data_IF_464994572209
#
_entry.id   IF_464994572209
#
_cell.length_a   1.000
_cell.length_b   1.000
_cell.length_c   1.000
_cell.angle_alpha   90.00
_cell.angle_beta   90.00
_cell.angle_gamma   90.00
#
_symmetry.space_group_name_H-M   'P 1'
#
loop_
_entity.id
_entity.type
_entity.pdbx_description
1 polymer ?
#
# COMPACT_ATOMS: atom_id res chain seq x y z
N UNK A 1 24.81 31.91 -44.14
CA UNK A 1 25.43 31.04 -42.80
C UNK A 1 26.05 29.89 -43.28
N UNK A 2 26.76 29.20 -43.37
CA UNK A 2 26.51 27.74 -43.64
C UNK A 2 26.81 27.05 -41.95
N UNK A 3 27.65 27.95 -41.30
CA UNK A 3 27.58 27.43 -40.22
C UNK A 3 26.64 27.04 -39.10
N UNK A 4 24.84 27.53 -39.29
CA UNK A 4 24.09 27.79 -38.72
C UNK A 4 23.87 26.03 -39.14
N UNK A 5 24.19 25.81 -40.28
CA UNK A 5 23.33 24.81 -40.92
C UNK A 5 24.04 23.38 -40.44
N UNK A 6 25.63 23.57 -40.50
CA UNK A 6 26.27 22.49 -39.56
C UNK A 6 25.92 22.11 -38.15
N UNK A 7 25.44 23.05 -37.38
CA UNK A 7 25.36 23.66 -35.55
C UNK A 7 23.93 22.32 -35.83
N UNK A 8 22.96 22.77 -36.81
CA UNK A 8 21.66 22.11 -36.77
C UNK A 8 21.71 20.87 -37.21
N UNK A 9 22.18 19.89 -37.60
CA UNK A 9 22.37 18.96 -38.22
C UNK A 9 22.94 18.37 -37.34
N UNK A 10 24.44 18.53 -36.60
CA UNK A 10 25.15 18.12 -35.66
C UNK A 10 23.75 18.10 -34.02
N UNK A 11 23.29 18.77 -33.99
CA UNK A 11 22.06 18.63 -32.53
C UNK A 11 21.36 17.67 -32.86
N UNK A 12 20.52 17.72 -34.29
CA UNK A 12 19.73 16.98 -34.66
C UNK A 12 20.17 15.36 -34.94
N UNK A 13 21.58 15.17 -35.42
CA UNK A 13 22.23 13.96 -34.92
C UNK A 13 22.50 13.71 -33.74
N UNK A 14 23.00 14.41 -33.05
CA UNK A 14 23.20 14.00 -31.49
C UNK A 14 21.16 13.44 -30.57
N UNK A 15 20.84 14.11 -30.67
CA UNK A 15 19.18 14.14 -30.56
C UNK A 15 18.46 12.50 -30.93
N UNK A 16 19.20 12.30 -32.30
CA UNK A 16 18.90 10.97 -32.83
C UNK A 16 19.51 9.88 -32.16
N UNK A 17 20.87 10.27 -32.16
CA UNK A 17 21.96 8.89 -31.32
C UNK A 17 21.46 8.51 -30.43
N UNK A 18 21.24 9.93 -29.24
CA UNK A 18 20.50 9.90 -27.96
C UNK A 18 19.75 8.87 -27.77
N UNK A 19 17.84 9.37 -28.65
CA UNK A 19 17.45 8.30 -28.83
C UNK A 19 17.20 7.56 -28.95
N UNK A 20 17.99 7.10 -30.39
CA UNK A 20 18.39 5.54 -30.72
C UNK A 20 19.11 4.69 -29.55
N UNK A 21 19.86 5.22 -28.97
CA UNK A 21 20.94 4.57 -27.75
C UNK A 21 19.66 4.26 -26.64
N UNK A 22 19.09 5.30 -25.98
CA UNK A 22 17.72 5.48 -25.18
C UNK A 22 16.74 4.10 -25.56
N UNK A 23 16.50 4.24 -27.07
CA UNK A 23 14.88 2.64 -27.31
C UNK A 23 15.91 1.66 -27.22
N UNK A 24 17.67 1.42 -27.60
CA UNK A 24 18.44 0.45 -27.78
C UNK A 24 18.22 -0.27 -26.25
N UNK A 25 18.64 0.46 -24.99
CA UNK A 25 19.04 -0.08 -23.69
C UNK A 25 17.86 -0.10 -22.87
N UNK A 26 16.87 0.34 -23.88
CA UNK A 26 15.28 0.15 -22.55
C UNK A 26 15.15 -1.47 -22.32
N UNK A 27 14.73 -1.67 -21.23
CA UNK A 27 14.66 -3.36 -20.66
C UNK A 27 12.98 -3.66 -21.57
N UNK A 28 13.28 -4.68 -22.50
CA UNK A 28 12.35 -5.16 -23.24
C UNK A 28 11.33 -6.37 -21.99
N UNK A 29 10.49 -6.41 -22.37
CA UNK A 29 9.10 -7.28 -21.57
C UNK A 29 10.13 -8.37 -21.62
N UNK A 30 10.66 -9.47 -22.18
CA UNK A 30 11.10 -10.42 -21.77
C UNK A 30 12.27 -10.12 -20.28
N UNK A 31 12.52 -8.99 -20.69
CA UNK A 31 13.80 -9.40 -19.26
C UNK A 31 12.93 -8.74 -18.61
N UNK A 32 12.34 -8.27 -18.21
CA UNK A 32 11.49 -7.59 -17.31
C UNK A 32 10.72 -8.48 -16.37
N UNK A 33 9.99 -9.55 -17.34
CA UNK A 33 9.00 -10.56 -17.29
C UNK A 33 10.23 -11.68 -16.35
N UNK A 34 11.21 -11.85 -17.13
CA UNK A 34 12.58 -12.66 -16.13
C UNK A 34 13.10 -12.16 -14.97
N UNK A 35 13.26 -11.28 -14.60
CA UNK A 35 13.64 -10.35 -13.55
C UNK A 35 12.59 -10.84 -12.83
N UNK A 36 11.26 -10.25 -12.88
CA UNK A 36 10.33 -10.00 -12.03
C UNK A 36 9.84 -11.58 -11.27
N UNK A 37 10.77 -12.82 -12.16
CA UNK A 37 10.05 -13.87 -11.18
C UNK A 37 11.15 -14.07 -10.54
N UNK A 38 12.90 -13.94 -10.32
CA UNK A 38 13.25 -14.04 -9.51
C UNK A 38 12.50 -13.38 -8.27
N UNK A 39 12.06 -12.52 -8.18
CA UNK A 39 11.35 -11.93 -6.78
C UNK A 39 10.36 -12.76 -6.03
N UNK A 40 10.37 -13.91 -6.69
CA UNK A 40 8.90 -15.14 -6.68
C UNK A 40 7.58 -14.38 -5.34
N UNK A 41 7.21 -13.37 -6.30
CA UNK A 41 5.81 -12.74 -6.14
C UNK A 41 4.66 -13.49 -5.93
N UNK A 42 3.62 -13.24 -4.43
CA UNK A 42 2.95 -14.20 -4.27
C UNK A 42 1.88 -13.99 -5.10
N UNK A 43 1.28 -15.70 -5.07
CA UNK A 43 0.05 -16.20 -6.19
C UNK A 43 -1.20 -15.84 -5.52
N UNK A 44 -2.16 -15.07 -6.47
CA UNK A 44 -3.27 -14.38 -5.90
C UNK A 44 -4.58 -15.32 -6.66
N UNK A 45 -5.25 -16.05 -5.93
CA UNK A 45 -6.16 -17.31 -6.59
C UNK A 45 -7.61 -16.35 -6.63
N UNK A 46 -7.78 -15.24 -6.09
CA UNK A 46 -9.32 -14.78 -5.76
C UNK A 46 -10.23 -15.40 -4.66
N UNK A 47 -9.65 -16.23 -3.89
CA UNK A 47 -10.13 -17.32 -2.76
C UNK A 47 -10.07 -16.60 -1.38
N UNK A 48 -10.28 -16.39 -0.66
CA UNK A 48 -10.18 -16.27 0.99
C UNK A 48 -10.77 -14.57 1.69
N UNK A 49 -9.82 -14.33 2.26
CA UNK A 49 -10.16 -13.16 2.79
C UNK A 49 -9.98 -11.54 2.06
N UNK A 50 -10.88 -10.98 2.08
CA UNK A 50 -10.87 -9.42 1.02
C UNK A 50 -9.48 -8.50 1.34
N UNK A 51 -8.92 -8.93 2.83
CA UNK A 51 -7.82 -7.97 3.17
C UNK A 51 -6.31 -9.17 2.39
N UNK A 52 -6.17 -9.91 1.52
CA UNK A 52 -5.26 -10.70 0.21
C UNK A 52 -4.81 -9.81 -0.50
N UNK A 53 -6.31 -8.98 -0.86
CA UNK A 53 -6.06 -8.41 -2.12
C UNK A 53 -5.24 -7.11 -2.02
N UNK A 54 -5.15 -6.41 -0.61
CA UNK A 54 -4.17 -5.30 -0.21
C UNK A 54 -3.20 -5.64 -0.06
N UNK A 55 -2.57 -6.67 0.48
CA UNK A 55 -1.48 -7.19 0.81
C UNK A 55 -0.97 -7.73 -0.42
N UNK A 56 -1.58 -8.38 -1.25
CA UNK A 56 -0.90 -9.01 -2.22
C UNK A 56 -0.65 -7.92 -3.56
N UNK A 57 -1.47 -6.54 -3.63
CA UNK A 57 -1.12 -5.58 -4.28
C UNK A 57 0.23 -4.52 -3.75
N UNK A 58 0.31 -4.46 -2.22
CA UNK A 58 1.39 -4.10 -1.68
C UNK A 58 2.88 -4.81 -2.29
N UNK A 59 3.03 -6.18 -2.19
CA UNK A 59 3.61 -6.92 -2.27
C UNK A 59 3.75 -6.80 -4.03
N UNK A 60 3.27 -6.82 -4.73
CA UNK A 60 3.51 -6.52 -6.25
C UNK A 60 4.44 -4.73 -6.06
N UNK A 61 3.82 -4.11 -5.64
CA UNK A 61 4.49 -2.35 -5.64
C UNK A 61 6.04 -2.30 -5.35
N UNK A 62 6.05 -3.17 -3.97
CA UNK A 62 7.40 -3.08 -3.03
C UNK A 62 8.41 -3.89 -4.45
N UNK A 63 8.13 -4.88 -4.85
CA UNK A 63 8.61 -5.66 -6.32
C UNK A 63 9.07 -4.67 -7.30
N UNK A 64 7.70 -4.00 -7.78
CA UNK A 64 8.02 -3.08 -8.93
C UNK A 64 8.84 -1.83 -8.65
N UNK A 65 8.64 -1.30 -7.17
CA UNK A 65 9.63 -0.58 -6.56
C UNK A 65 11.45 -1.19 -6.24
N UNK A 66 11.33 -1.72 -6.21
CA UNK A 66 12.94 -2.75 -6.20
C UNK A 66 13.71 -2.79 -7.44
N UNK A 67 12.44 -3.00 -8.17
CA UNK A 67 13.75 -3.83 -9.95
C UNK A 67 12.90 -2.28 -10.86
N UNK A 68 12.70 -1.16 -10.32
CA UNK A 68 12.06 0.09 -11.24
C UNK A 68 11.34 -0.50 -12.42
N UNK A 69 10.48 -0.86 -12.12
CA UNK A 69 9.08 -2.09 -13.18
C UNK A 69 8.84 -0.83 -13.97
N UNK A 70 9.56 -0.55 -15.20
CA UNK A 70 8.46 0.70 -16.04
C UNK A 70 7.04 -0.06 -16.21
N UNK A 71 6.00 1.04 -16.05
CA UNK A 71 4.48 1.00 -16.09
C UNK A 71 4.05 0.32 -16.84
N UNK A 72 4.55 0.40 -18.34
CA UNK A 72 4.01 0.08 -19.18
C UNK A 72 3.65 -1.98 -18.99
N UNK A 73 5.01 -2.24 -17.93
CA UNK A 73 4.95 -3.98 -17.68
C UNK A 73 4.30 -4.25 -16.63
N UNK A 74 3.93 -3.07 -15.57
CA UNK A 74 3.58 -3.80 -14.35
C UNK A 74 2.23 -4.83 -14.52
N UNK A 75 1.30 -4.15 -15.45
CA UNK A 75 0.11 -4.99 -15.95
C UNK A 75 0.57 -6.55 -16.12
N UNK A 76 1.67 -6.68 -17.48
CA UNK A 76 1.51 -8.36 -17.09
C UNK A 76 2.26 -9.27 -16.43
N UNK A 77 3.16 -8.68 -15.34
CA UNK A 77 4.37 -9.28 -14.32
C UNK A 77 2.61 -9.34 -13.19
N UNK A 78 2.03 -8.36 -13.16
CA UNK A 78 0.87 -8.70 -12.10
C UNK A 78 0.00 -10.04 -12.66
N UNK A 79 -0.56 -9.86 -14.07
CA UNK A 79 -1.16 -11.21 -14.46
C UNK A 79 -0.44 -12.15 -14.18
N UNK A 80 0.61 -12.55 -14.07
CA UNK A 80 1.59 -13.71 -14.06
C UNK A 80 1.25 -14.16 -12.75
N UNK A 81 0.64 -13.19 -11.40
CA UNK A 81 0.47 -13.62 -10.55
C UNK A 81 -1.06 -14.45 -10.68
N UNK A 82 -1.84 -14.04 -10.97
CA UNK A 82 -3.22 -14.30 -10.64
C UNK A 82 -3.07 -16.29 -10.81
N UNK A 83 -3.75 -16.12 -10.21
CA UNK A 83 -4.09 -18.01 -10.34
C UNK A 83 -5.83 -18.04 -9.81
N UNK A 84 -5.94 -19.48 -10.26
CA UNK A 84 -7.50 -19.98 -9.87
C UNK A 84 -8.78 -19.35 -10.20
N UNK A 85 -9.66 -19.18 -9.58
CA UNK A 85 -10.72 -18.25 -10.06
C UNK A 85 -9.99 -16.61 -10.50
N UNK A 86 -9.05 -16.10 -9.65
CA UNK A 86 -8.84 -14.47 -10.17
C UNK A 86 -8.49 -14.96 -11.63
N UNK A 87 -7.55 -15.93 -12.02
CA UNK A 87 -7.03 -15.75 -13.43
C UNK A 87 -8.05 -15.97 -14.43
N UNK A 88 -9.33 -17.30 -14.09
CA UNK A 88 -10.92 -17.37 -14.73
C UNK A 88 -11.23 -15.71 -15.08
N UNK A 89 -11.75 -15.47 -14.06
CA UNK A 89 -11.84 -13.69 -13.92
C UNK A 89 -11.65 -12.89 -14.63
N UNK A 90 -10.14 -13.06 -14.63
CA UNK A 90 -9.35 -11.65 -15.47
C UNK A 90 -9.71 -12.18 -17.05
N UNK A 91 -9.23 -13.18 -17.57
CA UNK A 91 -9.59 -13.70 -18.74
C UNK A 91 -11.12 -13.66 -19.34
N UNK A 92 -11.75 -13.77 -18.73
CA UNK A 92 -13.29 -13.61 -18.97
C UNK A 92 -13.49 -12.13 -19.18
N UNK A 93 -13.20 -11.39 -18.09
CA UNK A 93 -13.46 -9.80 -18.05
C UNK A 93 -12.73 -9.18 -19.25
N UNK A 94 -11.76 -9.48 -19.98
CA UNK A 94 -10.98 -9.03 -21.03
C UNK A 94 -11.59 -9.45 -22.38
N UNK A 95 -11.67 -11.07 -22.07
CA UNK A 95 -12.33 -11.69 -23.18
C UNK A 95 -13.77 -10.80 -24.11
N UNK A 96 -14.61 -10.36 -22.72
CA UNK A 96 -15.57 -9.23 -23.31
C UNK A 96 -14.94 -7.64 -23.84
N UNK A 97 -13.51 -7.38 -23.72
CA UNK A 97 -13.30 -6.41 -23.67
C UNK A 97 -11.66 -6.39 -24.46
N UNK A 98 -11.82 -6.75 -26.15
CA UNK A 98 -10.46 -7.48 -26.74
C UNK A 98 -9.08 -6.21 -27.06
N UNK A 99 -10.28 -4.82 -27.72
CA UNK A 99 -9.54 -3.88 -27.99
C UNK A 99 -9.18 -2.57 -26.62
N UNK A 100 -9.71 -2.95 -25.34
CA UNK A 100 -9.33 -2.15 -24.45
C UNK A 100 -7.87 -2.30 -23.01
N UNK A 101 -7.66 -3.67 -23.59
CA UNK A 101 -6.55 -4.59 -22.55
C UNK A 101 -5.54 -3.81 -23.06
N UNK A 102 -5.44 -3.55 -23.49
CA UNK A 102 -4.01 -2.81 -24.58
C UNK A 102 -3.79 -1.41 -23.47
N UNK A 103 -5.16 -0.93 -23.19
CA UNK A 103 -5.02 0.70 -22.06
C UNK A 103 -5.13 0.33 -20.87
N UNK A 104 -5.04 -1.37 -20.52
CA UNK A 104 -4.86 -1.23 -18.72
C UNK A 104 -4.03 -1.13 -18.04
N UNK A 105 -4.16 0.12 -17.10
CA UNK A 105 -2.86 0.85 -16.36
C UNK A 105 -2.67 -0.36 -15.44
N UNK A 106 -1.59 0.04 -14.23
CA UNK A 106 -1.83 -0.68 -13.01
C UNK A 106 -2.88 0.08 -11.78
N UNK A 107 -3.08 1.28 -12.29
CA UNK A 107 -4.05 2.36 -11.29
C UNK A 107 -5.32 1.46 -11.90
N UNK A 108 -5.43 0.54 -13.31
CA UNK A 108 -6.89 0.32 -13.29
C UNK A 108 -6.87 -1.02 -12.97
N UNK A 109 -6.16 -1.56 -13.11
CA UNK A 109 -6.11 -3.22 -12.75
C UNK A 109 -6.32 -3.60 -10.88
N UNK A 110 -5.65 -2.67 -10.22
CA UNK A 110 -5.98 -2.10 -8.81
C UNK A 110 -7.62 -1.95 -8.38
N UNK A 111 -8.18 -1.17 -9.16
CA UNK A 111 -9.49 -0.49 -9.26
C UNK A 111 -10.40 -2.29 -9.66
N UNK A 112 -10.05 -2.59 -10.08
CA UNK A 112 -10.46 -3.99 -10.95
C UNK A 112 -10.34 -5.25 -10.01
N UNK A 113 -9.24 -5.24 -9.34
CA UNK A 113 -9.41 -6.30 -8.31
C UNK A 113 -9.92 -6.18 -7.21
N UNK A 114 -9.84 -5.14 -6.46
CA UNK A 114 -10.79 -4.68 -5.39
C UNK A 114 -12.11 -4.66 -5.71
N UNK A 115 -12.68 -3.78 -6.60
CA UNK A 115 -13.95 -3.67 -7.07
C UNK A 115 -14.16 -5.50 -7.09
N UNK A 116 -13.81 -6.65 -7.79
CA UNK A 116 -13.73 -7.78 -7.74
C UNK A 116 -13.86 -8.81 -6.57
N UNK A 117 -12.84 -8.19 -6.16
CA UNK A 117 -12.22 -8.99 -4.42
C UNK A 117 -12.82 -8.28 -3.49
N UNK A 118 -12.73 -6.99 -3.03
CA UNK A 118 -12.88 -6.23 -2.13
C UNK A 118 -14.14 -5.50 -2.29
N UNK A 119 -15.18 -6.41 -1.83
CA UNK A 119 -16.76 -5.38 -2.23
C UNK A 119 -17.02 -4.43 -1.30
N UNK A 120 -17.73 -3.54 -1.78
CA UNK A 120 -18.31 -2.31 -1.10
C UNK A 120 -18.79 -2.07 0.35
N UNK A 121 -19.69 -3.18 0.67
CA UNK A 121 -19.59 -4.07 1.97
C UNK A 121 -18.79 -4.34 2.97
N UNK A 122 -17.54 -4.32 2.81
CA UNK A 122 -16.21 -4.55 3.37
C UNK A 122 -15.38 -3.60 3.48
N UNK A 123 -15.34 -3.25 2.60
CA UNK A 123 -14.73 -1.42 3.12
C UNK A 123 -15.45 -0.93 3.55
N UNK A 124 -17.07 -0.99 3.69
CA UNK A 124 -17.73 -0.11 4.41
C UNK A 124 -17.40 -0.86 6.12
N UNK A 125 -17.85 -2.14 6.36
CA UNK A 125 -17.18 -2.66 7.48
C UNK A 125 -16.15 -1.92 8.23
N UNK A 126 -15.14 -2.44 7.47
CA UNK A 126 -13.10 -1.92 7.62
C UNK A 126 -13.27 -0.57 8.49
N UNK A 127 -13.98 0.48 7.40
CA UNK A 127 -14.19 1.90 8.24
C UNK A 127 -15.07 1.89 9.21
N UNK A 128 -16.07 1.50 9.25
CA UNK A 128 -16.89 0.89 10.72
C UNK A 128 -15.99 0.82 11.95
N UNK A 129 -15.41 -0.70 11.55
CA UNK A 129 -14.23 -1.08 12.48
C UNK A 129 -13.03 -0.01 12.90
N UNK A 130 -12.66 0.86 11.92
CA UNK A 130 -11.48 1.65 11.89
C UNK A 130 -12.44 2.85 13.03
N UNK A 131 -13.38 3.84 12.71
CA UNK A 131 -14.22 4.42 13.41
C UNK A 131 -14.80 3.93 15.03
N UNK A 132 -15.28 3.03 15.08
CA UNK A 132 -15.08 2.26 16.41
C UNK A 132 -14.21 1.87 17.27
N UNK A 133 -12.61 1.92 16.50
CA UNK A 133 -11.88 0.97 17.19
C UNK A 133 -11.48 1.95 18.61
N UNK A 134 -11.22 1.48 19.72
CA UNK A 134 -11.04 1.38 20.75
C UNK A 134 -9.81 0.78 21.07
N UNK A 135 -8.89 1.15 22.39
CA UNK A 135 -7.90 0.44 22.85
C UNK A 135 -8.54 -1.17 24.11
N UNK A 136 -9.59 0.02 24.72
CA UNK A 136 -10.61 -1.34 25.57
C UNK A 136 -9.63 -1.77 26.44
N UNK A 137 -9.72 -3.26 26.56
CA UNK A 137 -8.78 -4.02 27.05
C UNK A 137 -7.19 -4.58 27.21
N UNK A 138 -7.12 -3.94 25.59
CA UNK A 138 -6.02 -4.21 25.07
C UNK A 138 -4.59 -3.76 25.09
N UNK A 139 -3.12 -4.60 24.95
CA UNK A 139 -1.63 -3.54 25.75
C UNK A 139 -2.11 -1.83 24.32
N UNK A 140 -1.38 -0.81 24.36
CA UNK A 140 -0.81 0.43 23.35
C UNK A 140 -0.35 -0.29 22.44
N UNK A 141 0.29 -1.73 22.44
CA UNK A 141 0.61 -2.00 21.53
C UNK A 141 -0.13 -2.89 20.52
N UNK A 142 -0.91 -3.65 21.15
CA UNK A 142 -1.92 -4.58 20.57
C UNK A 142 -3.04 -3.56 19.48
N UNK A 143 -3.36 -2.23 20.23
CA UNK A 143 -4.27 -1.38 19.65
C UNK A 143 -3.70 -0.91 18.83
N UNK A 144 -2.38 -0.26 18.42
CA UNK A 144 -1.62 0.37 17.81
C UNK A 144 -1.19 -0.23 16.09
N UNK A 145 -1.29 -1.57 16.73
CA UNK A 145 -0.46 -2.63 15.42
C UNK A 145 -2.43 -2.19 14.33
N UNK A 146 -3.42 -2.63 15.52
CA UNK A 146 -4.82 -2.95 14.73
C UNK A 146 -5.03 -1.54 14.60
N UNK A 147 -4.93 0.03 14.63
CA UNK A 147 -4.97 0.99 14.05
C UNK A 147 -4.40 1.11 12.75
N UNK A 148 -3.00 0.44 12.57
CA UNK A 148 -2.25 0.48 11.51
C UNK A 148 -2.88 -0.44 10.28
N UNK A 149 -3.07 -1.61 11.15
CA UNK A 149 -3.79 -2.68 9.96
C UNK A 149 -5.42 -2.19 9.19
N UNK A 150 -5.76 -1.29 9.94
CA UNK A 150 -7.43 -0.67 9.67
C UNK A 150 -7.05 0.39 9.10
N UNK A 151 -6.46 1.19 9.12
CA UNK A 151 -5.82 2.61 8.63
C UNK A 151 -5.39 2.26 7.22
N UNK A 152 -5.04 0.92 6.52
CA UNK A 152 -4.68 0.82 5.61
C UNK A 152 -6.04 0.16 4.68
N UNK A 153 -6.86 0.36 5.39
CA UNK A 153 -7.92 -0.02 4.13
C UNK A 153 -8.98 1.57 4.26
N UNK A 154 -8.69 2.32 5.02
CA UNK A 154 -9.47 3.54 5.00
C UNK A 154 -8.37 4.63 4.86
N UNK A 155 -7.28 4.85 3.89
CA UNK A 155 -6.37 5.59 3.80
C UNK A 155 -6.64 7.32 3.65
N UNK A 156 -8.15 7.14 3.59
CA UNK A 156 -8.85 8.51 3.07
C UNK A 156 -9.07 9.19 4.39
N UNK A 157 -9.21 8.33 5.79
CA UNK A 157 -9.42 8.55 7.18
C UNK A 157 -8.12 8.89 7.45
N UNK A 158 -6.82 8.97 7.51
CA UNK A 158 -5.80 8.96 7.45
C UNK A 158 -4.71 9.84 7.15
N UNK A 159 -5.07 10.73 6.52
CA UNK A 159 -4.12 11.15 4.88
C UNK A 159 -3.47 11.81 5.23
N UNK A 160 -3.17 12.53 6.62
CA UNK A 160 -2.02 13.40 7.36
C UNK A 160 -2.30 12.75 9.30
N UNK A 161 -0.60 12.83 8.84
CA UNK A 161 0.00 12.36 10.23
C UNK A 161 -1.33 12.94 11.66
N UNK A 162 -1.47 14.17 12.23
CA UNK A 162 -2.36 14.92 12.48
C UNK A 162 -3.35 14.49 12.63
N UNK A 163 -4.59 13.31 11.74
CA UNK A 163 -5.68 12.17 11.50
C UNK A 163 -5.38 11.73 12.02
N UNK A 164 -4.20 10.92 11.79
CA UNK A 164 -3.92 9.72 12.23
C UNK A 164 -3.27 9.20 14.05
N UNK A 165 -2.36 10.43 14.47
CA UNK A 165 -2.51 11.21 15.98
C UNK A 165 -3.73 11.10 16.23
N UNK A 166 -4.44 11.58 15.73
CA UNK A 166 -5.87 12.63 16.63
C UNK A 166 -6.89 11.41 16.66
N UNK A 167 -6.85 10.13 15.79
CA UNK A 167 -7.74 9.22 15.95
C UNK A 167 -7.25 8.12 16.84
N UNK A 168 -5.73 7.86 16.59
CA UNK A 168 -5.09 6.75 17.53
C UNK A 168 -5.11 7.36 19.71
N UNK A 169 -5.35 8.36 19.64
CA UNK A 169 -5.59 9.25 20.77
C UNK A 169 -6.96 9.62 21.13
N UNK A 170 -7.59 9.45 20.31
CA UNK A 170 -9.49 9.34 20.89
C UNK A 170 -9.78 7.96 21.18
N UNK A 171 -9.15 6.95 20.88
CA UNK A 171 -9.66 5.85 20.79
C UNK A 171 -9.24 5.17 22.26
N UNK A 172 -7.87 5.80 22.73
CA UNK A 172 -7.02 5.56 23.78
C UNK A 172 -7.97 5.24 24.95
N UNK A 173 -7.43 4.35 26.06
CA UNK A 173 -8.13 3.92 27.44
C UNK A 173 -7.84 5.50 28.16
N UNK A 174 -9.11 5.49 28.51
CA UNK A 174 -9.06 7.51 28.94
C UNK A 174 -8.12 7.86 30.62
N UNK A 175 -7.22 7.16 31.32
CA UNK A 175 -6.19 7.10 31.77
C UNK A 175 -4.78 7.30 31.33
N UNK A 176 -4.85 6.70 29.99
CA UNK A 176 -3.51 6.70 28.96
C UNK A 176 -4.01 8.30 28.68
N UNK A 177 -5.04 8.27 28.05
CA UNK A 177 -4.91 9.63 27.16
C UNK A 177 -5.08 10.78 27.62
N UNK A 178 -5.22 11.14 29.25
CA UNK A 178 -5.36 12.13 30.13
C UNK A 178 -3.95 12.77 29.63
N UNK A 179 -3.20 11.94 29.90
CA UNK A 179 -1.42 12.10 29.81
C UNK A 179 -1.00 13.03 29.03
N UNK A 180 -1.23 12.13 27.95
CA UNK A 180 -1.21 12.74 26.46
C UNK A 180 -1.21 14.32 26.29
N UNK A 181 -2.13 14.43 26.53
CA UNK A 181 -3.43 15.79 26.15
C UNK A 181 -2.09 16.81 27.17
N UNK A 182 -1.62 16.20 28.18
CA UNK A 182 -1.03 17.04 29.08
C UNK A 182 0.64 17.22 28.39
N UNK A 183 0.88 16.70 27.37
CA UNK A 183 2.31 17.20 27.35
C UNK A 183 2.61 17.62 25.43
N UNK A 184 1.37 17.67 25.07
CA UNK A 184 1.12 18.03 23.91
C UNK A 184 1.85 16.88 22.72
N UNK A 185 0.90 16.71 21.74
CA UNK A 185 1.84 16.02 20.55
C UNK A 185 1.35 16.74 19.36
N UNK A 186 2.51 16.39 18.65
CA UNK A 186 2.30 17.11 16.68
C UNK A 186 2.38 16.09 16.23
N UNK A 187 2.60 14.42 16.53
CA UNK A 187 3.48 13.66 15.65
C UNK A 187 2.63 11.91 16.24
N UNK A 188 2.77 11.17 15.29
CA UNK A 188 1.62 9.72 15.74
C UNK A 188 3.01 9.32 16.19
N UNK A 189 3.89 9.09 16.32
CA UNK A 189 5.04 8.41 16.88
C UNK A 189 5.41 9.11 18.03
N UNK A 190 5.03 10.29 18.38
CA UNK A 190 5.28 10.86 19.46
C UNK A 190 4.16 10.62 20.57
N UNK A 191 3.05 10.26 19.81
CA UNK A 191 2.05 9.75 21.34
C UNK A 191 1.89 8.50 21.03
N UNK A 192 2.25 7.24 20.07
CA UNK A 192 2.41 6.16 20.32
C UNK A 192 3.53 5.90 21.52
N UNK A 193 4.55 6.40 21.69
CA UNK A 193 6.31 6.55 23.07
C UNK A 193 5.24 6.97 24.34
N UNK A 194 4.21 8.00 24.70
CA UNK A 194 3.88 8.60 25.62
C UNK A 194 2.67 6.86 26.20
N UNK A 195 1.87 6.79 24.99
CA UNK A 195 1.18 6.28 25.67
C UNK A 195 1.54 4.93 25.85
N UNK A 196 2.49 4.39 25.28
CA UNK A 196 3.48 2.64 25.84
C UNK A 196 3.83 3.11 27.14
N UNK A 197 4.36 4.00 27.69
CA UNK A 197 4.92 4.01 28.94
C UNK A 197 4.16 4.61 29.81
N UNK A 198 2.89 4.64 29.71
CA UNK A 198 1.89 4.79 30.41
C UNK A 198 1.18 3.91 30.83
N UNK A 199 0.95 3.04 29.57
CA UNK A 199 0.26 1.42 29.49
C UNK A 199 1.25 0.70 30.83
N UNK A 200 2.35 0.67 30.35
CA UNK A 200 3.30 -0.03 31.39
C UNK A 200 3.18 0.35 32.85
N UNK A 201 3.44 1.59 33.11
CA UNK A 201 3.11 2.33 34.46
C UNK A 201 2.06 1.65 35.11
N UNK A 202 0.86 1.72 34.31
CA UNK A 202 -0.30 1.19 34.90
C UNK A 202 -0.41 0.16 35.20
N UNK A 203 -0.21 -1.14 34.53
CA UNK A 203 -0.05 -2.42 34.42
C UNK A 203 1.31 -2.64 35.93
N UNK A 204 1.98 -1.77 36.09
CA UNK A 204 3.18 -2.46 37.29
C UNK A 204 2.33 -2.16 38.34
N UNK A 205 1.37 -1.13 38.38
CA UNK A 205 0.91 -0.65 39.74
C UNK A 205 -0.39 -1.47 39.55
N UNK A 206 -1.17 -2.21 38.77
CA UNK A 206 -2.42 -2.99 39.05
C UNK A 206 -1.35 -4.14 39.89
N UNK A 207 -0.15 -4.94 39.22
CA UNK A 207 0.17 -6.24 39.97
C UNK A 207 0.68 -5.96 41.06
N UNK A 208 1.17 -4.83 41.69
CA UNK A 208 1.47 -4.62 43.24
C UNK A 208 0.12 -4.51 43.91
N UNK A 209 -0.94 -3.75 43.62
CA UNK A 209 -2.22 -3.90 44.35
C UNK A 209 -2.74 -5.39 44.53
N UNK A 210 -2.70 -6.03 43.79
CA UNK A 210 -3.26 -7.51 43.38
C UNK A 210 -1.93 -8.58 44.12
N UNK A 211 -0.86 -8.28 44.46
CA UNK A 211 0.00 -8.71 45.40
C UNK A 211 -0.37 -8.35 47.10
N UNK A 212 -0.80 -7.02 47.40
CA UNK A 212 -0.59 -6.67 48.56
C UNK A 212 -2.61 -6.92 49.14
N UNK A 213 -3.08 -7.56 48.52
CA UNK A 213 -4.55 -7.94 48.98
C UNK A 213 -4.93 -9.71 48.73
#
# INVERSE_FOLDING_TARGET
DLCALEISQNIIMCSIISNFFNIQMAPTQATVVAQFRDYHAEKFSGQGDPRIVDEWIQGLEFIFEVMECPERYRVICAQLQLTGDARLWWNAYWGLRPGEKAGCTWEMLKELVRDKYYPTYYRAEMERQFLSLQQGTRTVDEYEREITRLAAFVPDLVRTEAQRAQRFIDGLYPAVRHNIVGHGTQTYARAVSIAQEMDASLRRETVRGQSSS
#
